data_IF_103287127201
#
_entry.id   IF_103287127201
#
_cell.length_a   1.000
_cell.length_b   1.000
_cell.length_c   1.000
_cell.angle_alpha   90.00
_cell.angle_beta   90.00
_cell.angle_gamma   90.00
#
_symmetry.space_group_name_H-M   'P 1'
#
loop_
_entity.id
_entity.type
_entity.pdbx_description
1 polymer ?
#
# COMPACT_ATOMS: atom_id res chain seq x y z
N UNK A 1 18.75 -4.38 30.30
CA UNK A 1 18.92 -2.88 29.65
C UNK A 1 17.04 -2.44 29.84
N UNK A 2 17.05 -1.24 30.44
CA UNK A 2 16.04 -0.34 30.73
C UNK A 2 15.89 0.68 29.58
N UNK A 3 14.93 0.79 28.39
CA UNK A 3 14.66 1.67 27.25
C UNK A 3 14.14 3.00 28.29
N UNK A 4 14.20 4.15 27.41
CA UNK A 4 14.62 4.82 27.74
C UNK A 4 12.83 5.61 28.02
N UNK A 5 11.97 6.65 29.18
CA UNK A 5 11.21 6.74 29.18
C UNK A 5 10.06 7.65 27.82
N UNK A 6 10.74 7.99 27.14
CA UNK A 6 10.13 8.43 26.13
C UNK A 6 10.58 7.62 24.81
N UNK A 7 10.94 6.94 24.93
CA UNK A 7 10.69 5.87 23.69
C UNK A 7 9.29 5.63 23.18
N UNK A 8 9.71 5.86 21.58
CA UNK A 8 8.67 5.26 21.03
C UNK A 8 8.18 4.13 20.40
N UNK A 9 7.38 3.36 20.82
CA UNK A 9 7.29 2.15 20.19
C UNK A 9 6.39 2.48 18.91
N UNK A 10 6.64 1.72 18.20
CA UNK A 10 5.94 2.23 16.71
C UNK A 10 6.09 0.97 15.62
N UNK A 11 5.25 0.89 14.53
CA UNK A 11 5.54 0.26 13.70
C UNK A 11 5.43 0.79 11.93
N UNK A 12 5.46 -0.76 11.27
CA UNK A 12 5.51 0.28 9.82
C UNK A 12 4.45 -0.31 9.08
N UNK A 13 3.98 0.33 8.60
CA UNK A 13 2.71 -0.21 6.66
C UNK A 13 3.44 -0.25 5.82
N UNK A 14 2.92 -0.68 4.86
CA UNK A 14 3.50 -0.65 3.10
C UNK A 14 2.63 -0.13 2.40
N UNK A 15 2.33 0.41 1.64
CA UNK A 15 0.97 0.98 1.06
C UNK A 15 0.58 0.10 0.14
N UNK A 16 1.08 -1.05 -0.74
CA UNK A 16 1.05 -1.82 -1.40
C UNK A 16 0.52 -3.27 -0.59
N UNK A 17 0.61 -3.08 0.85
CA UNK A 17 0.26 -3.99 1.65
C UNK A 17 -0.96 -3.90 2.26
N UNK A 18 -1.46 -2.67 2.38
CA UNK A 18 -2.28 -2.06 3.28
C UNK A 18 -3.37 -1.56 2.23
N UNK A 19 -3.42 -1.13 1.40
CA UNK A 19 -4.38 0.36 1.03
C UNK A 19 -5.23 -0.02 0.17
N UNK A 20 -5.32 -1.21 -0.41
CA UNK A 20 -6.49 -1.49 -1.21
C UNK A 20 -6.86 -0.22 -2.25
N UNK A 21 -8.22 -0.06 -2.96
CA UNK A 21 -8.73 0.73 -3.24
C UNK A 21 -7.38 1.20 -4.82
N UNK A 22 -7.07 0.00 -5.69
CA UNK A 22 -6.01 0.54 -6.70
C UNK A 22 -6.50 0.75 -7.81
N UNK A 23 -7.84 1.17 -8.07
CA UNK A 23 -8.03 1.92 -9.06
C UNK A 23 -9.36 3.02 -8.91
N UNK A 24 -9.46 3.54 -7.66
CA UNK A 24 -10.49 4.99 -6.96
C UNK A 24 -9.35 6.06 -6.60
N UNK A 25 -10.41 6.51 -6.92
CA UNK A 25 -10.16 8.21 -6.93
C UNK A 25 -8.90 8.79 -7.62
N UNK A 26 -8.92 8.29 -9.50
CA UNK A 26 -8.04 8.65 -10.15
C UNK A 26 -6.86 8.04 -9.92
N UNK A 27 -6.33 7.17 -8.78
CA UNK A 27 -5.17 6.27 -8.84
C UNK A 27 -5.05 5.44 -10.30
N UNK A 28 -3.99 5.26 -10.62
CA UNK A 28 -3.56 4.05 -11.95
C UNK A 28 -2.62 3.46 -10.94
N UNK A 29 -2.99 1.70 -11.53
CA UNK A 29 -1.85 0.80 -10.90
C UNK A 29 -0.54 0.99 -10.86
N UNK A 30 0.00 0.31 -9.80
CA UNK A 30 1.15 0.41 -9.35
C UNK A 30 2.41 -1.07 -10.34
N UNK A 31 2.92 -1.22 -10.26
CA UNK A 31 3.35 -2.85 -10.63
C UNK A 31 3.21 -3.36 -9.75
N UNK A 32 3.22 -3.34 -8.09
CA UNK A 32 2.38 -3.88 -7.16
C UNK A 32 0.63 -4.55 -7.46
N UNK A 33 0.31 -3.91 -8.30
CA UNK A 33 -1.00 -4.07 -7.92
C UNK A 33 -1.44 -5.55 -9.54
N UNK A 34 -0.13 -6.21 -9.99
CA UNK A 34 -0.03 -6.98 -11.30
C UNK A 34 1.00 -8.17 -10.43
N UNK A 35 1.02 -8.40 -9.50
CA UNK A 35 1.92 -9.29 -8.63
C UNK A 35 0.92 -10.40 -7.69
N UNK A 36 0.45 -11.28 -8.60
CA UNK A 36 -0.25 -12.32 -7.89
C UNK A 36 0.00 -12.96 -6.17
N UNK A 37 -0.26 -13.66 -5.59
CA UNK A 37 0.21 -14.43 -4.03
C UNK A 37 1.24 -15.30 -4.68
N UNK A 38 1.81 -15.71 -3.23
CA UNK A 38 2.72 -16.85 -3.86
C UNK A 38 1.97 -18.29 -4.35
N UNK A 39 1.23 -18.50 -3.78
CA UNK A 39 0.81 -19.97 -4.24
C UNK A 39 -0.04 -19.84 -6.30
N UNK A 40 -0.07 -18.73 -6.39
CA UNK A 40 -0.76 -18.31 -8.00
C UNK A 40 0.39 -17.84 -8.61
N UNK A 41 1.89 -18.11 -8.18
CA UNK A 41 3.03 -17.31 -9.02
C UNK A 41 3.78 -16.46 -8.72
N UNK A 42 3.75 -15.75 -7.68
CA UNK A 42 4.39 -14.37 -7.75
C UNK A 42 5.80 -14.37 -7.86
N UNK A 43 6.34 -15.69 -7.32
CA UNK A 43 7.69 -15.72 -7.79
C UNK A 43 8.18 -15.47 -9.36
N UNK A 44 7.38 -16.57 -10.03
CA UNK A 44 7.30 -16.23 -11.57
C UNK A 44 7.40 -15.08 -12.39
N UNK A 45 6.64 -14.32 -11.28
CA UNK A 45 5.57 -12.98 -11.98
C UNK A 45 7.32 -11.92 -11.70
N UNK A 46 7.92 -12.22 -10.64
CA UNK A 46 9.01 -11.26 -10.50
C UNK A 46 10.24 -11.76 -10.94
N UNK A 47 10.28 -13.02 -11.31
CA UNK A 47 11.21 -13.52 -12.20
C UNK A 47 11.66 -13.36 -13.54
N UNK A 48 10.38 -13.30 -14.19
CA UNK A 48 9.96 -12.72 -15.36
C UNK A 48 8.72 -11.58 -15.27
N UNK A 49 9.46 -10.07 -14.75
CA UNK A 49 8.76 -8.91 -15.04
C UNK A 49 7.99 -8.65 -16.53
N UNK A 50 8.85 -8.83 -17.25
CA UNK A 50 8.30 -8.40 -18.91
C UNK A 50 7.11 -8.89 -18.95
N UNK A 51 6.74 -10.20 -18.85
CA UNK A 51 5.51 -11.14 -19.12
C UNK A 51 4.39 -10.57 -17.90
N UNK A 52 4.77 -9.23 -16.96
CA UNK A 52 3.67 -9.35 -15.69
C UNK A 52 2.58 -8.55 -16.13
N UNK A 53 2.19 -7.88 -17.16
CA UNK A 53 1.17 -7.28 -18.02
C UNK A 53 0.56 -7.74 -18.77
N UNK A 54 1.11 -8.94 -19.21
CA UNK A 54 0.32 -10.71 -20.53
C UNK A 54 -0.20 -11.55 -19.66
N UNK A 55 0.11 -11.78 -18.68
CA UNK A 55 -0.10 -12.71 -17.77
C UNK A 55 -1.53 -12.31 -17.10
N UNK A 56 -2.27 -12.71 -17.02
CA UNK A 56 -4.10 -12.92 -16.05
C UNK A 56 -3.56 -13.67 -14.77
N UNK A 57 -3.58 -13.39 -13.63
CA UNK A 57 -3.94 -13.93 -12.66
C UNK A 57 -5.29 -14.21 -12.07
N UNK A 58 -5.96 -15.21 -11.29
CA UNK A 58 -6.94 -15.15 -10.40
C UNK A 58 -7.06 -14.35 -8.84
N UNK A 59 -5.83 -13.82 -8.53
CA UNK A 59 -6.05 -13.02 -7.51
C UNK A 59 -4.53 -12.18 -7.46
N UNK A 60 -4.79 -11.20 -7.10
CA UNK A 60 -4.30 -9.81 -6.49
C UNK A 60 -3.76 -9.54 -5.48
N UNK A 61 -2.88 -9.96 -5.06
CA UNK A 61 -3.51 -9.31 -2.84
C UNK A 61 -3.34 -8.29 -2.22
N UNK A 62 -2.63 -7.07 -2.90
CA UNK A 62 -2.47 -5.60 -3.12
C UNK A 62 -4.03 -5.13 -3.62
N UNK A 63 -4.30 -5.46 -4.41
CA UNK A 63 -5.39 -4.57 -4.74
C UNK A 63 -7.09 -4.53 -3.78
N UNK A 64 -6.82 -5.26 -2.72
CA UNK A 64 -7.75 -5.60 -1.68
C UNK A 64 -7.08 -4.96 -0.86
N UNK A 65 -5.97 -5.53 -0.14
CA UNK A 65 -4.97 -5.60 1.18
C UNK A 65 -6.29 -5.75 2.11
N UNK A 66 -5.92 -5.00 3.37
CA UNK A 66 -6.37 -4.85 4.60
C UNK A 66 -7.55 -3.64 4.35
N UNK A 67 -7.86 -3.02 2.74
CA UNK A 67 -8.79 -1.79 2.54
C UNK A 67 -8.27 -0.65 3.47
N UNK A 68 -7.13 -0.40 4.07
CA UNK A 68 -6.47 0.64 4.83
C UNK A 68 -7.23 2.14 4.03
N UNK A 69 -7.54 1.91 3.35
CA UNK A 69 -7.67 3.55 2.38
C UNK A 69 -9.32 4.00 2.60
N UNK A 70 -9.74 2.94 2.86
CA UNK A 70 -10.96 3.21 3.31
C UNK A 70 -11.13 3.07 5.11
N UNK A 71 -10.58 2.40 5.74
CA UNK A 71 -10.66 1.84 7.16
C UNK A 71 -9.41 2.91 7.70
N UNK A 72 -7.96 3.47 7.49
CA UNK A 72 -7.17 3.92 8.05
C UNK A 72 -7.75 5.16 9.01
N UNK A 73 -8.88 5.62 9.27
CA UNK A 73 -8.94 6.39 10.37
C UNK A 73 -9.32 5.37 11.97
N UNK A 74 -9.75 4.42 11.70
CA UNK A 74 -10.01 3.51 12.79
C UNK A 74 -8.80 2.71 12.79
N UNK A 75 -8.13 2.08 11.91
CA UNK A 75 -6.77 1.26 11.88
C UNK A 75 -5.96 1.94 12.77
N UNK A 76 -5.88 3.23 12.21
CA UNK A 76 -5.11 4.29 13.14
C UNK A 76 -5.28 4.84 14.67
N UNK A 77 -6.56 4.47 15.04
CA UNK A 77 -7.29 4.54 16.50
C UNK A 77 -7.33 3.56 17.11
N UNK A 78 -7.14 2.23 16.36
CA UNK A 78 -6.48 1.01 17.35
C UNK A 78 -5.22 1.03 17.37
N UNK A 79 -4.01 1.07 16.63
CA UNK A 79 -2.62 1.32 17.00
C UNK A 79 -2.89 1.96 17.91
N UNK A 80 -2.82 3.10 17.89
CA UNK A 80 -2.75 3.88 19.15
C UNK A 80 -3.49 3.27 20.69
N UNK A 81 -4.40 2.90 20.34
CA UNK A 81 -5.17 2.23 21.86
C UNK A 81 -4.47 1.15 22.20
N UNK A 82 -3.52 0.14 21.25
CA UNK A 82 -2.52 -0.82 21.55
C UNK A 82 -1.56 -0.39 22.09
N UNK A 83 -1.33 1.34 22.10
CA UNK A 83 -0.02 1.63 22.65
C UNK A 83 1.46 2.40 21.63
N UNK A 84 1.10 1.95 20.16
CA UNK A 84 1.76 2.15 18.95
C UNK A 84 1.95 3.41 19.65
N UNK A 85 3.13 4.47 19.18
CA UNK A 85 3.71 5.93 19.31
C UNK A 85 3.62 6.95 17.78
N UNK A 86 4.54 5.83 17.18
CA UNK A 86 5.02 6.04 15.83
C UNK A 86 4.27 5.14 14.60
N UNK A 87 3.84 5.76 13.69
CA UNK A 87 3.42 5.00 12.77
C UNK A 87 4.32 5.41 11.59
N UNK A 88 5.38 4.36 10.77
CA UNK A 88 5.75 4.77 9.24
C UNK A 88 4.85 3.90 8.27
N UNK A 89 4.76 4.72 7.28
CA UNK A 89 3.91 5.00 6.01
C UNK A 89 4.50 4.93 5.10
N UNK A 90 4.24 4.14 3.87
CA UNK A 90 4.84 4.35 2.85
C UNK A 90 3.77 5.07 2.06
N UNK A 91 3.76 5.65 0.83
CA UNK A 91 3.15 6.70 -0.09
C UNK A 91 2.79 5.80 -0.97
N UNK A 92 1.70 5.35 -1.74
CA UNK A 92 1.46 4.83 -3.14
C UNK A 92 1.68 6.14 -4.53
N UNK A 93 2.67 5.97 -4.55
CA UNK A 93 3.28 7.38 -5.75
C UNK A 93 2.30 7.46 -6.82
N UNK A 94 1.61 6.25 -7.69
CA UNK A 94 0.42 6.26 -8.41
C UNK A 94 -0.93 6.66 -8.32
N UNK A 95 -1.39 7.15 -6.46
CA UNK A 95 -2.10 7.66 -5.86
C UNK A 95 -2.16 9.34 -6.32
N UNK A 96 -0.79 9.78 -6.33
CA UNK A 96 -0.17 11.15 -5.95
C UNK A 96 -0.28 11.74 -7.31
N UNK A 97 0.99 11.03 -8.19
CA UNK A 97 1.04 11.52 -9.55
C UNK A 97 0.50 9.95 -10.39
N UNK A 98 -0.68 9.83 -11.02
CA UNK A 98 -1.02 8.65 -11.66
C UNK A 98 -0.40 8.16 -12.48
N UNK A 99 0.14 8.92 -13.62
CA UNK A 99 1.35 8.38 -14.72
C UNK A 99 2.65 9.15 -14.21
N UNK A 100 2.79 9.54 -13.82
CA UNK A 100 4.12 10.51 -13.39
C UNK A 100 4.33 11.41 -14.36
N UNK A 101 3.42 12.08 -15.23
CA UNK A 101 3.71 12.93 -16.11
C UNK A 101 3.05 14.23 -15.54
N UNK A 102 2.04 13.76 -14.63
CA UNK A 102 1.27 15.07 -14.41
C UNK A 102 1.92 16.71 -13.78
N UNK A 103 1.17 17.90 -14.69
CA UNK A 103 2.21 19.05 -13.77
C UNK A 103 1.67 19.55 -11.95
N UNK A 104 1.01 18.43 -11.70
CA UNK A 104 0.17 19.06 -10.36
C UNK A 104 -0.24 17.16 -9.59
N UNK A 105 -0.30 17.59 -8.61
CA UNK A 105 -0.34 16.17 -7.95
C UNK A 105 -2.10 16.16 -7.68
N UNK A 106 -2.57 14.54 -7.82
CA UNK A 106 -3.86 14.24 -7.74
C UNK A 106 -4.39 14.46 -6.09
N UNK A 107 -5.72 15.54 -5.81
CA UNK A 107 -5.78 16.28 -4.93
C UNK A 107 -6.60 15.27 -3.90
N UNK A 108 -7.18 14.02 -4.64
CA UNK A 108 -7.76 13.11 -4.06
C UNK A 108 -6.92 12.28 -3.65
N UNK A 109 -5.89 11.76 -4.05
CA UNK A 109 -4.95 11.38 -3.59
C UNK A 109 -3.91 11.52 -2.29
N UNK A 110 -4.45 13.21 -2.51
CA UNK A 110 -3.09 13.93 -1.01
C UNK A 110 -4.57 13.75 0.06
N UNK A 111 -5.71 14.15 -0.42
CA UNK A 111 -7.17 14.00 1.05
C UNK A 111 -6.56 12.42 1.83
N UNK A 112 -6.51 11.64 1.43
CA UNK A 112 -6.03 10.47 1.81
C UNK A 112 -4.83 10.12 3.25
#
# INVERSE_FOLDING_TARGET
MKLKSDFLWGGALAANQCEGAWQEDGRLPASADFLPDAAHGRWNAMLHPGNILETRYDYYPSREAIDFYHRYKEDIRLLAESGIKALRLSISWTRIYPTGEENAPNEDGLRF
#
